data_IF_315204360779
#
_entry.id   IF_315204360779
#
_cell.length_a   1.000
_cell.length_b   1.000
_cell.length_c   1.000
_cell.angle_alpha   90.00
_cell.angle_beta   90.00
_cell.angle_gamma   90.00
#
_symmetry.space_group_name_H-M   'P 1'
#
loop_
_entity.id
_entity.type
_entity.pdbx_description
1 polymer ?
#
# COMPACT_ATOMS: atom_id res chain seq x y z
N UNK A 1 16.38 36.09 -0.28
CA UNK A 1 16.21 36.49 -2.12
C UNK A 1 16.44 35.19 -2.66
N UNK A 2 15.16 34.93 -3.35
CA UNK A 2 14.56 33.92 -3.38
C UNK A 2 14.41 33.43 -5.15
N UNK A 3 14.38 32.50 -5.33
CA UNK A 3 14.17 32.12 -6.75
C UNK A 3 13.42 32.52 -7.50
N UNK A 4 13.49 33.44 -8.79
CA UNK A 4 13.13 33.25 -9.91
C UNK A 4 13.38 31.92 -10.80
N UNK A 5 12.73 30.61 -10.70
CA UNK A 5 12.69 29.90 -11.57
C UNK A 5 12.40 30.14 -12.93
N UNK A 6 12.98 29.86 -13.90
CA UNK A 6 12.86 30.17 -15.50
C UNK A 6 11.29 30.02 -15.63
N UNK A 7 10.58 30.83 -16.23
CA UNK A 7 9.30 31.37 -16.78
C UNK A 7 9.40 31.34 -18.24
N UNK A 8 9.85 30.12 -19.02
CA UNK A 8 10.12 30.88 -20.19
C UNK A 8 8.63 31.37 -20.75
N UNK A 9 8.28 32.42 -21.31
CA UNK A 9 7.83 33.27 -21.69
C UNK A 9 7.80 33.09 -23.20
N UNK A 10 6.42 32.89 -23.79
CA UNK A 10 6.11 33.02 -25.23
C UNK A 10 4.94 34.12 -25.72
N UNK A 11 5.12 34.99 -26.24
CA UNK A 11 4.69 36.09 -26.71
C UNK A 11 3.59 35.35 -27.85
N UNK A 12 2.39 35.16 -27.44
CA UNK A 12 1.36 35.01 -28.37
C UNK A 12 0.09 36.07 -28.37
N UNK A 13 -0.22 36.39 -29.55
CA UNK A 13 -1.00 37.25 -29.77
C UNK A 13 -1.10 38.88 -28.61
N UNK A 14 -0.17 39.58 -28.44
CA UNK A 14 0.26 40.74 -26.84
C UNK A 14 -0.18 39.97 -25.52
N UNK A 15 -0.36 38.56 -25.20
CA UNK A 15 -0.84 38.06 -24.02
C UNK A 15 1.08 37.02 -23.81
N UNK A 16 1.68 37.76 -22.22
CA UNK A 16 2.55 36.57 -21.67
C UNK A 16 1.50 35.46 -21.17
N UNK A 17 2.22 34.63 -22.47
CA UNK A 17 1.99 32.70 -21.43
C UNK A 17 3.11 32.27 -21.04
N UNK A 18 2.70 32.13 -19.62
CA UNK A 18 3.85 31.74 -18.58
C UNK A 18 3.81 30.70 -18.62
N UNK A 19 4.41 29.70 -19.65
CA UNK A 19 4.62 28.27 -19.50
C UNK A 19 5.64 27.98 -18.39
N UNK A 20 4.72 27.34 -17.22
CA UNK A 20 5.13 26.40 -16.43
C UNK A 20 5.70 25.21 -16.81
N UNK A 21 7.14 24.91 -17.02
CA UNK A 21 7.91 23.79 -17.03
C UNK A 21 7.51 22.60 -16.31
N UNK A 22 6.27 22.20 -16.56
CA UNK A 22 5.54 20.58 -15.97
C UNK A 22 6.92 19.75 -15.48
N UNK A 23 6.66 19.37 -13.89
CA UNK A 23 7.72 18.69 -13.10
C UNK A 23 7.59 17.56 -13.73
N UNK A 24 8.61 16.73 -13.75
CA UNK A 24 8.32 15.07 -13.91
C UNK A 24 8.71 14.41 -12.66
N UNK A 25 7.60 13.39 -12.45
CA UNK A 25 7.54 12.16 -11.77
C UNK A 25 8.00 10.82 -12.27
N UNK A 26 9.24 10.29 -11.44
CA UNK A 26 9.35 8.75 -12.04
C UNK A 26 8.73 7.75 -10.71
N UNK A 27 7.60 7.17 -11.40
CA UNK A 27 7.13 6.30 -10.56
C UNK A 27 7.73 4.72 -10.56
N UNK A 28 8.79 4.04 -9.69
CA UNK A 28 9.33 2.86 -9.18
C UNK A 28 8.41 1.91 -8.82
N UNK A 29 8.25 0.74 -9.29
CA UNK A 29 6.80 -0.31 -8.86
C UNK A 29 5.53 0.25 -8.77
N UNK A 30 5.34 0.68 -9.61
CA UNK A 30 4.13 1.62 -10.20
C UNK A 30 2.74 0.70 -9.46
N UNK A 31 3.05 -0.56 -10.22
CA UNK A 31 1.51 -1.30 -9.57
C UNK A 31 0.33 -1.23 -10.18
N UNK A 32 -0.37 -0.36 -9.17
CA UNK A 32 -1.53 0.32 -9.42
C UNK A 32 -1.78 1.48 -10.23
N UNK A 33 -0.38 2.29 -9.46
CA UNK A 33 -0.26 3.45 -10.08
C UNK A 33 -1.06 4.69 -9.42
N UNK A 34 -0.85 4.30 -7.98
CA UNK A 34 -1.48 5.08 -6.80
C UNK A 34 -0.92 6.55 -6.90
N UNK A 35 0.54 6.44 -6.87
CA UNK A 35 1.15 7.75 -6.70
C UNK A 35 1.59 8.38 -8.11
N UNK A 36 1.41 8.16 -9.19
CA UNK A 36 1.64 8.09 -10.16
C UNK A 36 0.34 9.45 -10.81
N UNK A 37 -0.93 8.55 -10.41
CA UNK A 37 -2.32 9.21 -10.69
C UNK A 37 -2.45 10.54 -10.26
N UNK A 38 -2.16 10.76 -9.04
CA UNK A 38 -2.19 11.79 -7.73
C UNK A 38 -0.90 12.97 -8.81
N UNK A 39 0.03 12.46 -8.93
CA UNK A 39 0.97 13.52 -9.22
C UNK A 39 0.64 14.00 -10.62
N UNK A 40 0.07 13.27 -11.45
CA UNK A 40 -0.82 13.56 -12.78
C UNK A 40 -1.54 14.81 -12.57
N UNK A 41 -2.74 14.22 -11.97
CA UNK A 41 -3.62 15.19 -11.02
C UNK A 41 -2.96 16.82 -10.87
N UNK A 42 -2.10 16.71 -10.20
CA UNK A 42 -1.34 17.81 -9.58
C UNK A 42 -0.16 18.42 -10.59
N UNK A 43 -0.39 17.88 -12.21
CA UNK A 43 0.07 18.20 -13.10
C UNK A 43 1.58 17.96 -13.33
N UNK A 44 2.34 16.97 -12.96
CA UNK A 44 3.18 16.04 -13.62
C UNK A 44 3.00 15.79 -14.53
N UNK A 45 4.35 14.88 -14.98
CA UNK A 45 4.67 14.80 -16.40
C UNK A 45 5.22 12.98 -15.64
N UNK A 46 4.28 11.96 -16.20
CA UNK A 46 4.86 10.93 -15.33
C UNK A 46 5.51 9.63 -16.34
N UNK A 47 6.51 8.93 -16.08
CA UNK A 47 6.87 8.29 -15.91
C UNK A 47 6.89 6.84 -15.00
N UNK A 48 6.25 5.91 -15.34
CA UNK A 48 5.98 4.58 -14.75
C UNK A 48 6.99 3.47 -14.81
N UNK A 49 7.68 3.01 -13.78
CA UNK A 49 8.36 1.67 -14.40
C UNK A 49 7.85 0.45 -13.22
N UNK A 50 7.32 -0.69 -14.00
CA UNK A 50 7.26 -2.16 -13.38
C UNK A 50 7.35 -3.10 -14.26
N UNK A 51 7.87 -4.07 -13.25
CA UNK A 51 8.15 -5.37 -14.08
C UNK A 51 6.62 -6.41 -14.97
N UNK A 52 5.46 -5.83 -14.08
CA UNK A 52 4.19 -6.29 -14.66
C UNK A 52 3.07 -5.32 -14.85
N UNK A 53 3.29 -4.77 -15.87
CA UNK A 53 2.37 -3.90 -16.66
C UNK A 53 1.26 -4.41 -16.26
N UNK A 54 0.98 -5.97 -16.68
CA UNK A 54 -1.01 -6.62 -17.01
C UNK A 54 -1.34 -6.43 -16.31
N UNK A 55 -1.21 -5.42 -14.48
CA UNK A 55 -1.92 -4.71 -13.26
C UNK A 55 -2.40 -3.59 -14.27
N UNK A 56 -2.97 -3.37 -15.51
CA UNK A 56 -3.55 -2.32 -16.00
C UNK A 56 -4.23 -1.59 -14.75
N UNK A 57 -4.92 -0.16 -14.79
CA UNK A 57 -5.37 0.26 -14.07
C UNK A 57 -6.58 -0.01 -13.69
N UNK A 58 -6.80 -1.31 -12.62
CA UNK A 58 -8.24 -1.65 -12.98
C UNK A 58 -8.92 -0.73 -12.06
N UNK A 59 -9.10 0.25 -11.70
CA UNK A 59 -9.77 1.48 -11.01
C UNK A 59 -10.13 2.29 -12.66
N UNK A 60 -10.20 1.90 -13.60
CA UNK A 60 -10.80 2.85 -14.65
C UNK A 60 -11.04 4.76 -14.35
N UNK A 61 -9.84 4.62 -14.55
CA UNK A 61 -9.01 5.93 -14.45
C UNK A 61 -8.01 6.24 -15.83
N UNK A 62 -8.41 6.82 -17.31
CA UNK A 62 -8.14 7.47 -18.12
C UNK A 62 -6.28 7.74 -18.31
N UNK A 63 -5.50 6.79 -17.38
CA UNK A 63 -4.18 7.46 -17.22
C UNK A 63 -3.82 7.32 -18.29
N UNK A 64 -3.57 7.63 -19.33
CA UNK A 64 -3.44 7.10 -20.47
C UNK A 64 -2.12 8.26 -21.37
N UNK A 65 -1.36 9.20 -20.37
CA UNK A 65 -0.89 10.38 -20.60
C UNK A 65 0.50 10.34 -19.94
N UNK A 66 0.82 8.49 -19.36
CA UNK A 66 2.10 8.56 -18.71
C UNK A 66 2.71 7.61 -19.43
N UNK A 67 4.52 7.41 -19.97
CA UNK A 67 5.06 6.90 -20.42
C UNK A 67 4.85 5.32 -18.99
N UNK A 68 4.32 4.11 -19.63
CA UNK A 68 5.19 2.89 -18.96
C UNK A 68 5.79 2.34 -19.52
N UNK A 69 6.97 1.85 -18.97
CA UNK A 69 7.96 1.40 -18.82
C UNK A 69 7.33 -0.24 -18.42
N UNK A 70 7.88 -1.22 -19.17
CA UNK A 70 7.57 -2.50 -18.34
C UNK A 70 9.28 -3.28 -18.37
N UNK A 71 9.90 -3.53 -17.69
CA UNK A 71 11.57 -3.56 -17.02
C UNK A 71 11.20 -4.04 -15.72
N UNK A 72 12.75 -4.98 -15.93
CA UNK A 72 13.08 -5.27 -14.28
C UNK A 72 13.71 -4.02 -13.56
N UNK A 73 14.00 -3.16 -12.62
CA UNK A 73 14.26 -2.08 -12.15
C UNK A 73 16.19 -2.46 -12.20
N UNK A 74 16.29 -3.92 -11.90
CA UNK A 74 17.82 -4.39 -11.69
C UNK A 74 18.64 -4.05 -13.22
N UNK A 75 17.58 -4.10 -13.80
CA UNK A 75 18.03 -4.23 -15.69
C UNK A 75 18.11 -2.84 -16.03
N UNK A 76 16.85 -1.85 -15.47
CA UNK A 76 16.89 -0.85 -16.03
C UNK A 76 17.96 0.03 -16.39
N UNK A 77 17.83 0.31 -17.64
CA UNK A 77 19.07 1.82 -17.56
C UNK A 77 18.45 3.15 -17.39
N UNK A 78 18.35 3.14 -16.30
CA UNK A 78 17.82 4.69 -16.15
C UNK A 78 18.45 5.98 -16.32
N UNK A 79 19.96 5.37 -16.93
CA UNK A 79 20.65 6.66 -17.47
C UNK A 79 20.70 7.35 -18.64
N UNK A 80 19.90 7.17 -19.45
CA UNK A 80 18.67 7.67 -20.25
C UNK A 80 18.51 8.76 -20.25
N UNK A 81 17.87 8.91 -18.97
CA UNK A 81 16.98 10.37 -18.31
C UNK A 81 18.68 11.16 -17.75
N UNK A 82 19.00 12.27 -18.41
CA UNK A 82 19.86 13.30 -17.61
C UNK A 82 19.73 13.75 -15.83
N UNK A 83 20.30 13.56 -15.07
CA UNK A 83 20.30 14.09 -14.03
C UNK A 83 19.36 15.27 -13.60
N UNK A 84 18.92 15.76 -12.28
CA UNK A 84 17.85 16.38 -11.84
C UNK A 84 16.44 16.17 -12.92
N UNK A 85 16.19 15.24 -14.21
CA UNK A 85 15.49 15.07 -14.62
C UNK A 85 14.16 14.81 -14.17
N UNK A 86 14.18 14.29 -12.84
CA UNK A 86 12.91 14.07 -11.87
C UNK A 86 12.54 15.20 -10.95
N UNK A 87 11.92 15.65 -10.64
CA UNK A 87 11.41 16.56 -9.78
C UNK A 87 11.24 15.42 -8.19
N UNK A 88 10.29 14.49 -8.82
CA UNK A 88 9.45 14.10 -8.12
C UNK A 88 9.93 12.28 -8.10
N UNK A 89 10.32 11.57 -6.96
CA UNK A 89 10.62 9.88 -7.53
C UNK A 89 9.83 9.22 -6.68
N UNK A 90 9.00 8.34 -7.10
CA UNK A 90 8.08 7.03 -5.77
C UNK A 90 8.70 5.66 -6.10
N UNK A 91 8.90 5.43 -4.84
CA UNK A 91 9.18 4.04 -5.05
C UNK A 91 8.60 3.28 -3.95
N UNK A 92 7.96 2.18 -4.05
CA UNK A 92 7.10 0.85 -3.34
C UNK A 92 7.69 -0.59 -3.89
N UNK A 93 8.83 -0.51 -3.43
CA UNK A 93 9.95 -2.15 -3.10
C UNK A 93 8.97 -2.73 -2.79
N UNK A 94 9.55 -4.72 -3.36
CA UNK A 94 8.79 -5.62 -3.24
C UNK A 94 8.70 -5.66 -1.59
N UNK A 95 8.10 -6.14 -1.05
CA UNK A 95 7.53 -6.00 0.40
C UNK A 95 7.81 -7.76 1.09
N UNK A 96 7.17 -8.47 0.32
CA UNK A 96 7.39 -9.62 0.43
C UNK A 96 8.72 -10.55 1.10
N UNK A 97 10.07 -10.00 0.60
CA UNK A 97 11.50 -10.81 1.66
C UNK A 97 11.49 -9.99 2.74
N UNK A 98 10.81 -8.92 3.24
CA UNK A 98 11.13 -8.18 4.37
C UNK A 98 9.84 -8.21 5.25
N UNK A 99 9.09 -9.48 5.00
CA UNK A 99 7.50 -9.63 5.53
C UNK A 99 8.27 -10.52 6.75
N UNK A 100 7.67 -10.28 8.09
CA UNK A 100 7.75 -10.98 9.37
C UNK A 100 6.32 -12.33 9.52
N UNK A 101 5.63 -11.84 8.21
CA UNK A 101 4.32 -12.97 7.72
C UNK A 101 5.36 -14.52 7.58
N UNK A 102 6.06 -14.35 6.89
CA UNK A 102 7.22 -15.36 6.10
C UNK A 102 7.63 -16.06 6.87
N UNK A 103 7.67 -15.78 8.81
CA UNK A 103 7.98 -16.50 9.90
C UNK A 103 6.74 -18.03 9.73
N UNK A 104 5.84 -17.61 9.38
CA UNK A 104 4.77 -18.44 9.31
C UNK A 104 4.77 -20.16 8.31
N UNK A 105 5.85 -19.38 7.63
CA UNK A 105 6.26 -20.45 6.65
C UNK A 105 7.38 -21.42 6.96
N UNK A 106 7.59 -21.21 8.51
CA UNK A 106 9.31 -22.08 8.82
C UNK A 106 8.36 -23.76 9.04
N UNK A 107 9.32 -24.10 8.47
CA UNK A 107 8.92 -25.77 8.40
C UNK A 107 7.80 -26.33 7.52
N UNK A 108 7.44 -25.48 6.22
CA UNK A 108 6.17 -25.56 5.65
C UNK A 108 6.84 -25.99 4.56
N UNK A 109 6.74 -27.80 3.69
CA UNK A 109 7.21 -27.06 1.79
C UNK A 109 6.22 -26.42 1.52
N UNK A 110 6.94 -25.41 0.44
CA UNK A 110 6.12 -24.60 -0.35
C UNK A 110 6.72 -24.19 -1.78
N UNK A 111 6.17 -24.54 -2.44
CA UNK A 111 6.64 -25.00 -4.15
C UNK A 111 7.73 -23.51 -4.68
N UNK A 112 7.75 -22.95 -3.93
CA UNK A 112 8.65 -21.55 -4.27
C UNK A 112 9.78 -21.95 -3.63
N UNK A 113 10.10 -22.48 -2.90
CA UNK A 113 11.62 -23.05 -2.18
C UNK A 113 12.14 -24.70 -2.47
N UNK A 114 11.16 -25.06 -3.49
CA UNK A 114 11.60 -26.37 -4.20
C UNK A 114 10.76 -27.51 -3.26
N UNK A 115 9.60 -27.05 -2.40
CA UNK A 115 8.96 -28.30 -2.03
C UNK A 115 9.84 -28.83 -0.43
N UNK A 116 10.86 -27.71 -0.32
CA UNK A 116 11.56 -28.23 0.62
C UNK A 116 11.28 -27.79 2.47
N UNK A 117 11.15 -28.01 3.21
CA UNK A 117 10.73 -27.23 4.53
C UNK A 117 11.69 -25.82 4.56
N UNK A 118 10.70 -25.05 4.70
CA UNK A 118 11.08 -23.59 4.96
C UNK A 118 12.26 -22.96 6.16
N UNK A 119 13.60 -22.91 6.01
CA UNK A 119 14.25 -22.78 7.00
C UNK A 119 14.76 -20.71 7.01
N UNK A 120 14.93 -20.49 8.22
CA UNK A 120 15.23 -19.31 8.83
C UNK A 120 16.27 -18.66 7.85
N UNK A 121 17.07 -19.65 7.52
CA UNK A 121 18.64 -19.78 6.69
C UNK A 121 18.08 -19.05 5.20
N UNK A 122 17.42 -19.71 4.51
CA UNK A 122 16.25 -19.15 3.49
C UNK A 122 15.92 -18.36 3.31
N UNK A 123 14.64 -17.75 4.25
CA UNK A 123 14.48 -16.63 4.61
C UNK A 123 15.11 -15.46 4.40
N UNK A 124 16.51 -15.78 5.04
CA UNK A 124 17.36 -14.51 5.65
C UNK A 124 17.85 -14.51 3.90
N UNK A 125 18.36 -15.61 3.19
CA UNK A 125 19.33 -15.52 2.04
C UNK A 125 18.35 -14.59 0.99
N UNK A 126 16.92 -14.91 0.68
CA UNK A 126 16.06 -14.23 0.16
C UNK A 126 16.24 -12.79 0.45
N UNK A 127 16.70 -12.11 1.60
CA UNK A 127 16.66 -10.75 2.01
C UNK A 127 17.67 -10.97 1.49
N UNK A 128 19.29 -11.22 1.82
CA UNK A 128 20.36 -10.62 1.58
C UNK A 128 20.45 -10.35 -0.05
N UNK A 129 20.01 -11.63 -1.27
CA UNK A 129 19.98 -11.40 -2.25
C UNK A 129 19.04 -11.05 -3.21
N UNK A 130 18.11 -10.79 -2.82
CA UNK A 130 16.81 -10.08 -3.74
C UNK A 130 16.55 -8.10 -2.97
N UNK A 131 16.29 -8.93 -1.56
CA UNK A 131 15.79 -7.24 -0.82
C UNK A 131 16.46 -6.43 -0.86
N UNK A 132 17.74 -6.64 -0.15
CA UNK A 132 18.77 -5.42 -0.20
C UNK A 132 19.27 -4.94 -1.68
N UNK A 133 19.67 -5.64 -2.51
CA UNK A 133 20.05 -5.33 -3.93
C UNK A 133 18.53 -4.55 -4.52
N UNK A 134 17.72 -5.05 -4.07
CA UNK A 134 16.38 -3.76 -4.41
C UNK A 134 16.77 -2.60 -4.22
N UNK A 135 16.98 -2.46 -2.60
CA UNK A 135 16.42 -1.49 -1.70
C UNK A 135 17.86 -0.21 -1.89
N UNK A 136 18.88 -1.20 -2.57
CA UNK A 136 20.09 -0.65 -3.15
C UNK A 136 19.72 0.30 -4.58
N UNK A 137 19.32 -0.30 -5.07
CA UNK A 137 18.53 -0.05 -6.61
C UNK A 137 18.16 1.40 -6.17
N UNK A 138 17.39 1.21 -5.36
CA UNK A 138 16.43 2.54 -4.99
C UNK A 138 16.74 3.44 -4.50
N UNK A 139 18.17 3.44 -3.59
CA UNK A 139 19.07 4.87 -3.22
C UNK A 139 19.99 5.31 -4.32
N UNK A 140 20.63 3.93 -5.35
CA UNK A 140 21.18 4.66 -6.00
C UNK A 140 20.35 5.18 -7.38
N UNK A 141 19.28 4.91 -7.38
CA UNK A 141 19.02 6.03 -8.22
C UNK A 141 18.11 7.36 -7.96
N UNK A 142 17.81 7.53 -6.68
CA UNK A 142 17.44 8.56 -5.73
C UNK A 142 18.84 9.41 -5.70
N UNK A 143 19.95 8.85 -5.76
CA UNK A 143 21.35 9.89 -5.70
C UNK A 143 21.57 10.24 -6.92
N UNK A 144 20.96 9.19 -7.61
CA UNK A 144 21.71 9.48 -9.29
C UNK A 144 20.81 11.10 -10.24
N UNK A 145 19.41 10.94 -9.29
CA UNK A 145 18.69 12.10 -9.88
C UNK A 145 18.16 13.44 -8.79
N UNK A 146 19.01 13.12 -7.79
CA UNK A 146 19.00 14.36 -6.51
C UNK A 146 17.61 14.93 -6.83
N UNK A 147 16.25 13.97 -6.44
CA UNK A 147 15.07 14.67 -7.09
C UNK A 147 14.82 15.94 -5.50
N UNK A 148 13.66 16.79 -6.25
CA UNK A 148 13.59 18.18 -5.07
C UNK A 148 12.63 16.65 -3.87
N UNK A 149 11.73 15.91 -4.23
CA UNK A 149 10.72 15.73 -3.31
C UNK A 149 10.94 13.90 -3.77
N UNK A 150 11.12 13.00 -2.73
CA UNK A 150 11.27 11.72 -3.13
C UNK A 150 10.36 10.86 -1.73
N UNK A 151 9.63 9.63 -1.96
CA UNK A 151 8.94 8.44 -1.23
C UNK A 151 9.41 7.32 -1.34
N UNK A 152 9.64 6.62 -0.12
CA UNK A 152 9.89 5.23 -0.74
C UNK A 152 8.99 4.23 0.50
N UNK A 153 8.41 3.90 -0.06
CA UNK A 153 7.28 3.22 0.58
C UNK A 153 7.35 1.84 1.08
N UNK A 154 7.49 0.75 2.52
CA UNK A 154 7.13 -0.21 2.89
C UNK A 154 6.33 -0.27 3.86
N UNK A 155 5.64 -1.57 4.36
CA UNK A 155 5.31 -1.78 5.63
C UNK A 155 5.96 -1.93 6.87
N UNK A 156 5.56 -0.78 7.70
CA UNK A 156 5.67 -0.42 9.05
C UNK A 156 6.71 -1.73 10.04
N UNK A 157 5.75 -2.76 10.15
CA UNK A 157 6.12 -4.06 10.31
C UNK A 157 7.59 -4.89 9.80
N UNK A 158 7.72 -4.70 8.56
CA UNK A 158 8.93 -4.97 7.61
C UNK A 158 10.15 -4.88 8.73
N UNK A 159 11.61 -5.99 8.00
CA UNK A 159 12.63 -5.66 8.60
C UNK A 159 13.16 -4.79 7.82
N UNK A 160 13.00 -3.87 6.23
CA UNK A 160 13.15 -3.29 5.77
C UNK A 160 14.08 -2.20 6.72
N UNK A 161 13.40 -1.64 7.58
CA UNK A 161 13.91 -0.64 8.37
C UNK A 161 15.03 -0.63 8.65
N UNK A 162 15.31 -1.43 9.64
CA UNK A 162 16.32 -2.15 9.90
C UNK A 162 17.65 -1.77 8.96
N UNK A 163 17.54 -2.46 7.81
CA UNK A 163 18.74 -2.41 6.88
C UNK A 163 18.44 -0.51 6.21
N UNK A 164 17.98 -0.20 6.30
CA UNK A 164 17.70 1.46 5.87
C UNK A 164 18.41 1.95 7.01
N UNK A 165 17.95 1.66 8.31
CA UNK A 165 18.79 2.37 9.37
C UNK A 165 20.09 2.24 9.61
N UNK A 166 20.89 0.91 9.42
CA UNK A 166 22.37 0.61 9.28
C UNK A 166 23.19 0.97 7.91
N UNK A 167 22.52 0.89 7.38
CA UNK A 167 23.19 1.28 6.20
C UNK A 167 22.69 2.54 5.01
N UNK A 168 21.65 3.04 5.19
CA UNK A 168 21.20 4.45 4.95
C UNK A 168 20.80 5.61 5.99
N UNK A 169 21.65 5.54 6.65
CA UNK A 169 21.50 6.24 7.97
C UNK A 169 20.56 7.64 7.59
N UNK A 170 21.19 8.47 6.72
CA UNK A 170 21.38 9.91 5.94
C UNK A 170 19.68 9.91 5.44
N UNK A 171 19.09 9.13 4.88
CA UNK A 171 17.82 8.58 3.87
C UNK A 171 16.71 8.31 5.03
N UNK A 172 16.79 8.29 6.67
CA UNK A 172 16.31 7.46 7.25
C UNK A 172 15.22 8.32 8.12
N UNK A 173 14.72 9.74 7.29
CA UNK A 173 13.76 10.32 8.03
C UNK A 173 12.67 9.69 7.12
N UNK A 174 11.71 9.67 7.87
CA UNK A 174 10.41 8.90 7.32
C UNK A 174 8.85 8.89 8.12
N UNK A 175 8.12 8.87 7.75
CA UNK A 175 6.36 8.89 8.62
C UNK A 175 5.85 7.82 8.54
N UNK A 176 5.15 7.35 9.91
CA UNK A 176 4.51 5.95 10.09
C UNK A 176 2.90 6.62 10.01
N UNK A 177 1.91 6.01 8.79
CA UNK A 177 1.00 6.28 8.88
C UNK A 177 0.03 4.82 8.75
N UNK A 178 -1.32 5.26 9.13
CA UNK A 178 -2.31 3.87 8.99
C UNK A 178 -3.59 4.55 7.86
N UNK A 179 -3.54 3.62 7.22
CA UNK A 179 -4.30 3.64 5.82
C UNK A 179 -5.99 3.84 5.83
N UNK A 180 -6.30 3.43 7.03
CA UNK A 180 -7.56 3.63 7.99
C UNK A 180 -8.19 5.27 8.39
N UNK A 181 -6.84 6.10 8.24
CA UNK A 181 -6.72 7.43 8.92
C UNK A 181 -7.35 8.40 7.53
N UNK A 182 -7.12 7.51 6.56
CA UNK A 182 -6.66 8.65 4.74
C UNK A 182 -8.45 7.97 3.82
N UNK A 183 -8.73 6.33 4.20
CA UNK A 183 -9.02 5.67 3.78
C UNK A 183 -10.58 5.25 4.29
N UNK A 184 -11.98 5.03 3.11
CA UNK A 184 -12.96 3.95 4.08
C UNK A 184 -12.61 2.57 3.68
N UNK A 185 -11.06 2.40 3.49
CA UNK A 185 -11.41 0.97 2.67
C UNK A 185 -11.69 -0.11 4.34
N UNK A 186 -11.86 0.18 5.52
CA UNK A 186 -11.85 -0.66 6.46
C UNK A 186 -10.86 -1.11 6.77
N UNK A 187 -9.46 -1.15 6.55
CA UNK A 187 -8.36 -2.08 6.98
C UNK A 187 -7.44 -1.06 7.73
N UNK A 188 -6.55 -1.22 8.55
CA UNK A 188 -5.55 -0.38 9.01
C UNK A 188 -4.26 -0.52 8.13
N UNK A 189 -3.92 -1.21 7.79
CA UNK A 189 -2.31 -1.49 7.02
C UNK A 189 -1.25 0.07 7.65
N UNK A 190 -0.48 -0.37 8.82
CA UNK A 190 0.59 0.54 9.25
C UNK A 190 1.44 0.23 8.01
N UNK A 191 2.32 1.40 7.55
CA UNK A 191 2.60 1.61 6.70
C UNK A 191 3.88 2.76 6.81
N UNK A 192 5.32 2.63 6.01
CA UNK A 192 6.10 3.68 6.54
C UNK A 192 6.40 4.01 5.11
N UNK A 193 6.87 5.70 5.31
CA UNK A 193 7.17 6.13 4.26
C UNK A 193 8.40 7.02 4.50
N UNK A 194 9.80 6.68 4.31
CA UNK A 194 10.72 7.62 3.99
C UNK A 194 10.70 8.45 3.10
N UNK A 195 11.49 9.51 3.63
CA UNK A 195 11.20 10.74 2.74
C UNK A 195 11.86 11.99 2.81
N UNK A 196 12.55 12.71 2.08
CA UNK A 196 12.90 13.85 2.51
C UNK A 196 11.94 15.16 2.68
N UNK A 197 10.80 15.05 2.96
CA UNK A 197 9.56 16.12 2.69
C UNK A 197 9.33 16.30 4.46
N UNK A 198 9.34 17.53 4.07
CA UNK A 198 9.21 18.05 5.73
C UNK A 198 7.90 18.64 5.82
N UNK A 199 7.29 19.17 7.24
CA UNK A 199 6.03 19.52 7.86
C UNK A 199 5.22 19.05 7.14
N UNK A 200 4.99 17.64 6.96
CA UNK A 200 3.33 16.86 6.93
C UNK A 200 3.28 16.33 8.41
N UNK A 201 1.94 15.91 8.74
CA UNK A 201 1.42 15.34 9.94
C UNK A 201 1.14 13.99 9.51
N UNK A 202 1.76 12.61 10.13
CA UNK A 202 1.33 11.90 9.99
C UNK A 202 0.11 11.36 11.03
N UNK A 203 -0.69 10.84 10.24
CA UNK A 203 -2.30 10.25 10.81
C UNK A 203 -2.07 8.82 11.31
N UNK A 204 -1.89 8.45 12.92
CA UNK A 204 -2.34 7.07 13.00
C UNK A 204 -3.54 6.36 13.98
N UNK A 205 -3.73 5.68 13.65
CA UNK A 205 -4.98 4.82 14.53
C UNK A 205 -5.18 4.65 15.33
N UNK A 206 -5.48 4.98 16.74
CA UNK A 206 -6.02 4.72 17.99
C UNK A 206 -7.04 3.64 18.27
N UNK A 207 -7.25 3.34 17.17
CA UNK A 207 -8.80 2.79 16.91
C UNK A 207 -10.15 3.48 17.16
N UNK A 208 -10.04 4.88 17.07
CA UNK A 208 -11.08 5.97 16.58
C UNK A 208 -11.66 6.44 15.21
N UNK A 209 -10.96 5.67 14.51
CA UNK A 209 -11.62 6.21 12.66
C UNK A 209 -12.41 5.40 12.49
N UNK A 210 -13.20 5.90 11.56
CA UNK A 210 -14.49 5.79 11.24
C UNK A 210 -14.76 4.60 10.34
N UNK A 211 -13.83 3.11 10.58
CA UNK A 211 -13.75 1.93 9.86
C UNK A 211 -13.85 1.01 10.88
N UNK A 212 -14.20 1.47 12.17
CA UNK A 212 -14.30 0.42 13.51
C UNK A 212 -15.54 -0.74 13.62
N UNK A 213 -15.91 -1.82 13.90
CA UNK A 213 -16.86 -2.01 14.87
C UNK A 213 -16.82 -3.00 15.79
N UNK A 214 -17.92 -2.57 16.75
CA UNK A 214 -17.23 -3.61 18.27
C UNK A 214 -17.90 -4.84 17.59
N UNK A 215 -16.94 -5.74 18.29
CA UNK A 215 -17.43 -7.21 17.94
C UNK A 215 -17.20 -7.91 19.71
N UNK A 216 -18.31 -8.92 20.14
CA UNK A 216 -17.91 -9.01 21.26
C UNK A 216 -17.29 -10.63 21.20
N UNK A 217 -16.30 -10.75 22.28
CA UNK A 217 -15.44 -11.77 22.21
C UNK A 217 -15.81 -12.85 23.45
N UNK A 218 -16.43 -14.18 22.88
CA UNK A 218 -17.26 -14.90 23.97
C UNK A 218 -16.44 -15.41 24.88
N UNK A 219 -14.92 -16.06 24.24
CA UNK A 219 -13.81 -15.84 25.65
C UNK A 219 -13.61 -15.27 26.28
N UNK A 220 -13.33 -14.04 26.13
CA UNK A 220 -13.42 -13.48 27.40
C UNK A 220 -14.31 -12.19 28.12
N UNK A 221 -15.36 -12.91 27.01
CA UNK A 221 -16.74 -11.91 27.59
C UNK A 221 -16.93 -10.26 27.86
N UNK A 222 -16.32 -9.78 26.81
CA UNK A 222 -15.68 -8.06 26.62
C UNK A 222 -15.99 -8.13 25.17
N UNK A 223 -16.44 -6.61 24.97
CA UNK A 223 -16.33 -6.62 23.56
C UNK A 223 -15.34 -5.19 23.34
N UNK A 224 -14.59 -5.74 22.31
CA UNK A 224 -13.79 -5.48 21.81
C UNK A 224 -14.16 -4.65 20.48
N UNK A 225 -13.10 -3.18 20.19
CA UNK A 225 -13.26 -2.67 18.41
C UNK A 225 -11.93 -3.46 17.65
N UNK A 226 -13.05 -3.65 16.58
CA UNK A 226 -11.71 -4.15 15.74
C UNK A 226 -12.10 -3.10 14.33
N UNK A 227 -11.10 -3.03 13.34
CA UNK A 227 -11.15 -2.66 11.51
C UNK A 227 -12.26 -3.80 11.15
N UNK A 228 -13.44 -3.15 10.57
CA UNK A 228 -14.67 -4.04 9.47
C UNK A 228 -13.48 -5.08 8.65
N UNK A 229 -12.65 -4.96 8.03
CA UNK A 229 -11.60 -5.33 7.34
C UNK A 229 -10.73 -5.55 7.99
N UNK A 230 -10.50 -7.34 8.15
CA UNK A 230 -9.38 -7.66 8.69
C UNK A 230 -8.76 -8.42 7.21
N UNK A 231 -6.91 -7.89 7.41
CA UNK A 231 -6.32 -8.96 6.19
C UNK A 231 -6.31 -10.26 6.84
N UNK A 232 -7.25 -11.23 7.03
CA UNK A 232 -7.30 -12.28 7.28
C UNK A 232 -8.47 -13.27 7.60
N UNK A 233 -8.97 -14.62 7.04
CA UNK A 233 -9.88 -14.93 7.20
C UNK A 233 -10.62 -14.94 8.55
N UNK A 234 -11.19 -13.96 9.14
CA UNK A 234 -12.19 -13.95 10.34
C UNK A 234 -13.75 -14.27 9.95
N UNK A 235 -13.91 -15.22 10.28
CA UNK A 235 -15.21 -15.56 10.29
C UNK A 235 -16.21 -14.78 11.57
N UNK A 236 -17.32 -14.23 11.18
CA UNK A 236 -18.22 -13.50 12.10
C UNK A 236 -19.60 -14.16 11.91
N UNK A 237 -20.41 -13.93 12.90
CA UNK A 237 -21.58 -14.24 13.33
C UNK A 237 -22.16 -13.32 13.83
N UNK A 238 -23.72 -12.82 13.74
CA UNK A 238 -24.36 -12.73 14.72
C UNK A 238 -25.50 -13.05 15.19
N UNK A 239 -25.34 -12.94 16.53
CA UNK A 239 -26.13 -13.81 17.57
C UNK A 239 -26.64 -13.14 18.87
N UNK A 240 -27.75 -12.79 19.17
CA UNK A 240 -28.79 -12.23 19.96
C UNK A 240 -28.23 -10.69 19.94
N UNK A 241 -28.23 -10.33 18.36
CA UNK A 241 -27.87 -8.37 17.72
C UNK A 241 -26.27 -8.76 18.11
N UNK A 242 -25.51 -9.19 18.78
CA UNK A 242 -24.13 -9.44 18.79
C UNK A 242 -23.10 -9.71 17.66
N UNK A 243 -22.37 -8.65 17.50
CA UNK A 243 -21.15 -9.67 16.49
C UNK A 243 -19.97 -9.96 17.21
N UNK A 244 -20.46 -11.63 16.67
CA UNK A 244 -18.61 -12.75 17.82
C UNK A 244 -17.97 -13.10 16.61
N UNK A 245 -16.49 -13.00 17.08
CA UNK A 245 -15.80 -13.94 16.15
C UNK A 245 -15.67 -15.23 15.98
N UNK A 246 -15.78 -15.96 15.20
CA UNK A 246 -15.26 -17.40 15.59
C UNK A 246 -13.75 -17.82 14.72
N UNK A 247 -12.77 -17.07 15.78
CA UNK A 247 -11.68 -17.51 15.40
C UNK A 247 -10.82 -19.16 15.93
N UNK A 248 -11.61 -19.39 17.04
CA UNK A 248 -11.03 -21.20 17.74
C UNK A 248 -11.86 -21.77 17.12
N UNK A 249 -11.46 -23.23 17.36
CA UNK A 249 -11.99 -24.54 16.88
C UNK A 249 -13.15 -24.67 18.05
N UNK A 250 -13.55 -24.33 19.05
CA UNK A 250 -14.70 -24.43 19.64
C UNK A 250 -15.70 -23.77 19.34
N UNK A 251 -15.21 -22.19 19.04
CA UNK A 251 -16.17 -21.75 18.31
C UNK A 251 -16.66 -21.81 17.56
N UNK A 252 -16.18 -22.12 16.47
CA UNK A 252 -16.17 -22.93 14.89
C UNK A 252 -17.31 -24.27 15.32
N UNK A 253 -17.03 -24.79 16.16
CA UNK A 253 -18.09 -25.84 16.18
C UNK A 253 -19.18 -25.46 17.16
N UNK A 254 -19.40 -24.89 17.79
CA UNK A 254 -20.40 -24.08 18.57
C UNK A 254 -21.22 -23.31 17.66
N UNK A 255 -20.98 -22.54 16.53
CA UNK A 255 -21.50 -21.50 15.67
C UNK A 255 -21.33 -21.60 14.13
N UNK A 256 -21.45 -23.49 14.04
CA UNK A 256 -20.65 -24.15 12.89
C UNK A 256 -22.31 -23.99 11.69
N UNK A 257 -24.01 -24.03 12.17
CA UNK A 257 -24.45 -23.98 11.72
C UNK A 257 -25.18 -22.36 11.79
N UNK A 258 -24.81 -21.55 12.17
CA UNK A 258 -25.16 -19.83 12.50
C UNK A 258 -24.31 -19.37 10.90
N UNK A 259 -25.35 -18.79 10.24
CA UNK A 259 -25.06 -17.76 9.24
C UNK A 259 -23.73 -16.47 8.84
N UNK A 260 -22.53 -16.98 8.53
CA UNK A 260 -21.44 -15.90 8.46
C UNK A 260 -21.86 -14.53 7.90
N UNK A 261 -21.51 -13.41 8.41
CA UNK A 261 -21.55 -12.44 8.05
C UNK A 261 -19.64 -12.27 7.28
N UNK A 262 -20.55 -11.67 5.78
CA UNK A 262 -19.30 -11.64 5.15
C UNK A 262 -18.45 -9.73 5.73
N UNK A 263 -17.31 -9.34 6.15
CA UNK A 263 -17.05 -8.62 7.03
C UNK A 263 -17.04 -7.12 6.06
N UNK A 264 -16.34 -7.40 4.43
CA UNK A 264 -16.89 -6.20 3.74
C UNK A 264 -18.33 -5.67 3.22
N UNK A 265 -19.50 -6.37 3.85
CA UNK A 265 -20.54 -6.00 4.49
C UNK A 265 -20.72 -4.69 5.35
N UNK A 266 -20.06 -5.22 6.67
CA UNK A 266 -20.52 -4.52 7.28
C UNK A 266 -19.95 -2.65 7.85
N UNK A 267 -21.03 -2.42 8.08
CA UNK A 267 -20.96 -0.94 7.42
C UNK A 267 -20.36 -0.46 9.33
N UNK A 268 -19.31 0.81 9.16
CA UNK A 268 -19.14 1.67 10.14
C UNK A 268 -20.16 2.22 11.32
N UNK A 269 -20.11 2.24 12.23
CA UNK A 269 -21.33 2.75 13.19
C UNK A 269 -22.56 2.54 13.57
N UNK A 270 -23.01 1.13 12.46
CA UNK A 270 -23.92 0.35 12.13
C UNK A 270 -24.15 -0.65 13.04
N UNK A 271 -25.65 -0.40 13.78
CA UNK A 271 -25.64 -1.63 14.60
C UNK A 271 -26.51 -2.83 14.00
N UNK A 272 -25.49 -3.67 14.16
CA UNK A 272 -26.20 -4.95 13.44
C UNK A 272 -27.25 -6.01 14.00
N UNK A 273 -28.15 -6.44 13.86
CA UNK A 273 -29.55 -6.93 14.22
C UNK A 273 -29.41 -8.52 13.45
N UNK A 274 -29.86 -9.25 13.79
CA UNK A 274 -30.28 -10.79 13.32
C UNK A 274 -30.57 -10.82 11.66
N UNK A 275 -31.84 -9.83 11.71
CA UNK A 275 -32.32 -9.72 10.57
C UNK A 275 -31.67 -9.01 9.42
N UNK A 276 -30.38 -8.00 9.62
CA UNK A 276 -29.88 -7.68 8.98
C UNK A 276 -28.41 -8.76 8.31
N UNK A 277 -28.62 -9.93 8.83
CA UNK A 277 -27.70 -11.14 7.94
C UNK A 277 -28.27 -11.39 7.13
N UNK A 278 -27.43 -11.16 6.11
CA UNK A 278 -28.08 -12.25 4.87
C UNK A 278 -27.34 -13.69 4.64
N UNK A 279 -28.62 -14.28 3.91
CA UNK A 279 -28.27 -16.03 4.26
C UNK A 279 -27.49 -16.21 2.74
N UNK A 280 -25.92 -15.87 3.50
CA UNK A 280 -24.85 -16.40 2.22
C UNK A 280 -25.10 -17.89 2.83
N UNK A 281 -24.98 -18.80 1.10
CA UNK A 281 -24.93 -20.00 0.82
C UNK A 281 -23.44 -20.63 1.83
N UNK A 282 -23.87 -21.11 1.90
CA UNK A 282 -22.45 -22.28 2.62
C UNK A 282 -21.62 -23.12 1.50
N UNK A 283 -20.70 -22.39 1.30
CA UNK A 283 -19.33 -22.99 0.69
C UNK A 283 -19.09 -22.52 -0.12
N UNK A 284 -17.72 -21.82 -0.02
CA UNK A 284 -16.80 -21.32 -0.51
C UNK A 284 -16.02 -20.10 -0.01
N UNK A 285 -14.82 -20.07 -0.03
CA UNK A 285 -14.07 -19.08 0.45
C UNK A 285 -14.72 -17.44 0.54
N UNK A 286 -15.32 -17.29 1.08
CA UNK A 286 -16.02 -15.73 1.09
C UNK A 286 -15.49 -14.75 0.47
N UNK A 287 -13.96 -14.88 -0.04
CA UNK A 287 -13.47 -13.56 -0.67
C UNK A 287 -13.22 -13.32 -1.78
N UNK A 288 -13.87 -14.69 -2.97
CA UNK A 288 -13.98 -15.08 -4.14
C UNK A 288 -14.88 -14.44 -4.43
N UNK A 289 -16.32 -14.45 -4.26
CA UNK A 289 -17.28 -14.64 -5.24
C UNK A 289 -18.01 -13.11 -5.06
N UNK A 290 -17.97 -12.53 -5.94
CA UNK A 290 -18.78 -11.22 -6.20
C UNK A 290 -18.01 -9.76 -5.73
N UNK A 291 -16.76 -9.21 -5.85
CA UNK A 291 -16.98 -7.88 -6.04
C UNK A 291 -16.61 -8.26 -7.64
N UNK A 292 -16.72 -7.15 -8.64
CA UNK A 292 -17.07 -7.23 -10.17
C UNK A 292 -15.68 -7.21 -10.70
N UNK A 293 -14.56 -7.34 -9.69
CA UNK A 293 -13.17 -7.38 -10.04
C UNK A 293 -12.18 -8.22 -8.99
N UNK A 294 -11.80 -9.16 -10.32
CA UNK A 294 -11.10 -10.10 -9.75
C UNK A 294 -9.44 -9.85 -9.10
N UNK A 295 -9.43 -8.72 -8.77
CA UNK A 295 -8.27 -8.38 -8.07
C UNK A 295 -8.11 -7.93 -6.66
N UNK A 296 -8.28 -8.74 -6.10
CA UNK A 296 -7.73 -8.50 -4.08
C UNK A 296 -6.25 -8.43 -3.97
N UNK A 297 -5.73 -8.54 -4.85
CA UNK A 297 -4.50 -9.06 -4.92
C UNK A 297 -4.01 -7.27 -5.14
N UNK A 298 -4.30 -6.43 -6.18
CA UNK A 298 -3.63 -5.25 -6.73
C UNK A 298 -4.39 -4.10 -5.60
N UNK A 299 -5.81 -4.50 -4.82
CA UNK A 299 -5.99 -3.54 -3.91
C UNK A 299 -5.27 -3.78 -2.58
N UNK A 300 -4.59 -4.39 -2.17
CA UNK A 300 -3.73 -4.49 -1.42
C UNK A 300 -2.20 -3.78 -1.15
N UNK A 301 -1.88 -3.23 -2.54
CA UNK A 301 -0.91 -2.53 -2.98
C UNK A 301 -1.29 -1.21 -3.46
N UNK A 302 -2.28 -0.89 -3.33
CA UNK A 302 -2.57 0.53 -3.56
C UNK A 302 -2.40 1.60 -2.37
N UNK A 303 -2.13 2.46 -2.34
CA UNK A 303 -2.02 3.85 -1.35
C UNK A 303 -3.22 4.72 -1.49
N UNK A 304 -3.62 5.09 0.00
CA UNK A 304 -4.91 6.04 -0.08
C UNK A 304 -3.99 7.59 -1.26
N UNK A 305 -5.29 8.18 -2.02
CA UNK A 305 -5.08 9.01 -2.29
C UNK A 305 -5.03 10.56 -1.70
N UNK A 306 -5.97 10.33 -0.45
CA UNK A 306 -6.00 11.24 0.47
C UNK A 306 -4.63 11.89 0.96
N UNK A 307 -4.02 10.93 1.16
CA UNK A 307 -2.84 10.87 1.98
C UNK A 307 -1.70 11.10 0.84
N UNK A 308 -2.05 10.37 -0.43
CA UNK A 308 -0.95 11.32 -1.55
C UNK A 308 -0.78 12.55 -2.06
N UNK A 309 -2.26 13.47 -1.40
CA UNK A 309 -2.14 14.32 -1.92
C UNK A 309 -1.77 15.35 -0.42
N UNK A 310 -1.61 15.07 0.66
CA UNK A 310 -1.34 15.47 1.91
C UNK A 310 -0.05 15.82 1.95
N UNK A 311 0.90 14.57 1.60
CA UNK A 311 2.22 14.70 1.61
C UNK A 311 2.69 15.30 0.14
N UNK A 312 2.22 15.47 -0.95
CA UNK A 312 3.08 15.65 -2.05
C UNK A 312 2.98 17.88 -2.24
N UNK A 313 1.73 17.56 -1.16
CA UNK A 313 1.93 19.57 -1.34
C UNK A 313 2.53 19.97 -0.11
N UNK A 314 3.06 19.15 1.04
CA UNK A 314 3.54 19.58 1.93
C UNK A 314 5.13 20.05 1.57
N UNK A 315 6.01 20.96 2.75
CA UNK A 315 6.97 21.66 1.71
C UNK A 315 8.10 21.01 2.60
#
# INVERSE_FOLDING_TARGET
>A
MQLIRSLKSILVNNRILYIMDKKNHLELFSGTHSFGKVSHELGYNVVSLDRDLGATCPFGTDYKSATHIQEDIMKWDYTVYPKDHFQLITLSPVCLWWSNLRNSWLGRCIKAFGDKPVTKELLQNDIETLGKPMVDKCFEIIKYFNPEKWILENPKTGKMKHYIEEKYAEYNTYYDIDYCMYSDWGYQKPTRFWTNIKGFEPKTCNKECGNMITFHNEETKKDQKIHRVKMGSNKIVCVNNKLIRVNTKPLREKYKDTPQINMCDLQSGVVYRETTVHKYSTGGSIHRSKQPHNDTKLHRYRVPQPFIKEILVAN
#
